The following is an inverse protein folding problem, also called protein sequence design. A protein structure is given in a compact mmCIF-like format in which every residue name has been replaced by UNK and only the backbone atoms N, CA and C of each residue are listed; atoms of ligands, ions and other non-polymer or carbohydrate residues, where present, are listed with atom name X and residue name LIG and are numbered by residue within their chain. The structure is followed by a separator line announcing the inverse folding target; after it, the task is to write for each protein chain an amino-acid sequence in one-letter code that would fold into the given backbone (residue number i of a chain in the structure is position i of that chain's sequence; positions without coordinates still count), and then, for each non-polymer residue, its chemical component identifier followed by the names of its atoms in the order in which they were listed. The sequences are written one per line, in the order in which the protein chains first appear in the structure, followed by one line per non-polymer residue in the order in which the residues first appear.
data_IF_178190405321
#
_entry.id   IF_178190405321
#
_cell.length_a   1.000
_cell.length_b   1.000
_cell.length_c   1.000
_cell.angle_alpha   90.00
_cell.angle_beta   90.00
_cell.angle_gamma   90.00
#
_symmetry.space_group_name_H-M   'P 1'
#
loop_
_entity.id
_entity.type
_entity.pdbx_description
1 polymer ?
#
# COMPACT_ATOMS: atom_id res chain seq x y z
N UNK A 1 13.15 -9.24 11.62
CA UNK A 1 12.96 -10.64 11.33
C UNK A 1 12.22 -10.87 9.93
N UNK A 2 12.71 -11.93 9.41
CA UNK A 2 12.46 -12.29 8.11
C UNK A 2 10.52 -13.09 8.28
N UNK A 3 9.85 -12.54 7.92
CA UNK A 3 8.35 -13.07 8.22
C UNK A 3 8.55 -14.38 7.09
N UNK A 4 7.91 -15.83 8.71
CA UNK A 4 7.64 -16.96 7.97
C UNK A 4 6.74 -16.93 6.74
N UNK A 5 6.82 -17.30 5.75
CA UNK A 5 5.40 -17.91 5.01
C UNK A 5 4.34 -18.82 5.41
N UNK A 6 3.21 -18.14 5.56
CA UNK A 6 1.91 -18.70 5.89
C UNK A 6 1.13 -19.36 4.64
N UNK A 7 0.17 -20.56 5.71
CA UNK A 7 -0.68 -20.54 4.56
C UNK A 7 -1.91 -19.93 3.85
N UNK A 8 -2.25 -19.47 3.25
CA UNK A 8 -3.66 -18.73 2.62
C UNK A 8 -4.75 -18.82 3.92
N UNK A 9 -5.02 -20.14 4.19
CA UNK A 9 -6.18 -19.94 5.01
C UNK A 9 -6.37 -19.49 6.22
N UNK A 10 -4.50 -19.43 6.89
CA UNK A 10 -4.09 -18.66 8.04
C UNK A 10 -4.11 -17.03 7.62
N UNK A 11 -3.86 -16.68 6.60
CA UNK A 11 -4.13 -15.05 6.18
C UNK A 11 -5.49 -14.92 5.81
N UNK A 12 -5.96 -15.75 5.40
CA UNK A 12 -8.04 -15.19 5.72
C UNK A 12 -8.46 -15.06 6.81
N UNK A 13 -8.16 -15.99 7.88
CA UNK A 13 -8.49 -15.96 9.59
C UNK A 13 -8.01 -15.08 9.62
N UNK A 14 -6.16 -14.60 9.85
CA UNK A 14 -5.96 -13.50 10.42
C UNK A 14 -6.23 -12.17 9.99
N UNK A 15 -7.27 -11.96 8.81
CA UNK A 15 -7.48 -10.81 8.22
C UNK A 15 -9.09 -10.65 9.01
N UNK A 16 -9.98 -12.07 8.66
CA UNK A 16 -11.24 -11.72 9.19
C UNK A 16 -11.38 -11.19 11.11
N UNK A 17 -10.21 -12.16 11.15
CA UNK A 17 -9.59 -11.47 13.07
C UNK A 17 -9.36 -9.65 12.73
N UNK A 18 -9.01 -9.24 12.04
CA UNK A 18 -8.41 -7.78 11.97
C UNK A 18 -7.09 -7.60 12.36
N UNK A 19 -6.70 -9.11 12.48
CA UNK A 19 -4.66 -8.94 12.74
C UNK A 19 -3.79 -8.80 11.78
N UNK A 20 -4.75 -9.14 10.28
CA UNK A 20 -4.12 -7.84 9.09
C UNK A 20 -5.08 -7.25 8.63
N UNK A 21 -4.59 -6.70 7.55
CA UNK A 21 -5.31 -5.96 6.94
C UNK A 21 -5.61 -5.84 5.51
N UNK A 22 -6.70 -5.59 5.05
CA UNK A 22 -7.11 -6.37 3.43
C UNK A 22 -7.11 -4.92 2.78
N UNK A 23 -6.44 -3.82 2.20
CA UNK A 23 -6.55 -2.49 1.90
C UNK A 23 -6.06 -2.68 0.54
N UNK A 24 -6.41 -2.00 -0.64
CA UNK A 24 -5.54 -1.33 -1.50
C UNK A 24 -4.92 -0.07 -1.44
N UNK A 25 -3.93 0.40 -2.58
CA UNK A 25 -2.90 0.69 -2.23
C UNK A 25 -3.29 2.70 -1.70
N UNK A 26 -4.45 3.09 -2.56
CA UNK A 26 -5.67 4.08 -2.05
C UNK A 26 -5.75 4.43 -0.43
N UNK A 27 -6.29 3.30 0.04
CA UNK A 27 -6.47 3.08 1.44
C UNK A 27 -5.16 3.06 2.05
N UNK A 28 -4.24 2.29 1.87
CA UNK A 28 -3.11 2.52 2.73
C UNK A 28 -2.61 3.76 2.81
N UNK A 29 -2.26 4.49 1.63
CA UNK A 29 -1.81 5.99 1.50
C UNK A 29 -2.60 6.50 2.28
N UNK A 30 -4.00 7.01 1.79
CA UNK A 30 -4.80 7.40 3.11
C UNK A 30 -4.82 7.56 4.07
N UNK A 31 -4.97 6.22 4.83
CA UNK A 31 -4.32 6.11 5.92
C UNK A 31 -3.12 6.59 6.98
N UNK A 32 -2.22 6.39 6.13
CA UNK A 32 -0.60 6.85 6.81
C UNK A 32 -0.74 8.59 6.64
N UNK A 33 -1.99 8.65 5.82
CA UNK A 33 -1.76 10.56 6.31
C UNK A 33 -2.79 11.17 6.99
N UNK A 34 -3.72 10.43 6.78
CA UNK A 34 -5.07 10.52 8.01
C UNK A 34 -4.72 10.19 9.42
N UNK A 35 -3.85 9.33 9.60
CA UNK A 35 -3.44 8.98 10.58
C UNK A 35 -2.45 9.54 11.61
N UNK A 36 -1.69 10.05 10.52
CA UNK A 36 -1.04 12.12 11.59
C UNK A 36 -1.55 12.74 12.06
N UNK A 37 -0.85 13.47 12.84
CA UNK A 37 -1.46 14.58 13.36
C UNK A 37 -1.94 15.45 12.20
N UNK A 38 -3.19 16.02 12.41
CA UNK A 38 -3.59 16.36 11.24
C UNK A 38 -3.41 18.64 11.73
N UNK A 39 -3.27 19.76 11.77
CA UNK A 39 -3.60 20.50 12.45
C UNK A 39 -4.65 21.67 11.27
N UNK A 40 -5.46 22.97 11.72
CA UNK A 40 -6.28 23.54 11.00
C UNK A 40 -5.58 24.70 11.13
N UNK A 41 -5.23 25.17 9.74
CA UNK A 41 -3.98 26.86 9.89
C UNK A 41 -4.69 27.39 8.86
N UNK A 42 -4.73 28.53 9.08
CA UNK A 42 -5.35 29.88 8.14
C UNK A 42 -3.78 30.37 7.59
N UNK A 43 -4.34 30.66 6.18
CA UNK A 43 -3.13 30.93 5.08
C UNK A 43 -3.71 31.91 3.93
N UNK A 44 -3.43 32.95 3.83
CA UNK A 44 -3.66 33.83 3.31
C UNK A 44 -5.63 34.07 3.30
N UNK A 45 -6.04 34.22 4.19
CA UNK A 45 -7.42 34.23 5.02
C UNK A 45 -8.44 32.59 4.54
N UNK A 46 -8.03 31.95 4.34
CA UNK A 46 -8.50 30.66 3.22
C UNK A 46 -7.86 29.59 4.44
N UNK A 47 -9.19 28.77 5.78
CA UNK A 47 -8.85 27.74 5.97
C UNK A 47 -8.38 26.93 5.72
N UNK A 48 -7.23 26.15 5.69
CA UNK A 48 -6.65 24.72 5.49
C UNK A 48 -6.03 23.67 5.85
N UNK A 49 -5.78 22.46 5.88
CA UNK A 49 -5.21 21.44 6.64
C UNK A 49 -3.96 21.29 6.57
N UNK A 50 -2.92 21.02 7.84
CA UNK A 50 -1.41 21.09 7.76
C UNK A 50 -1.32 19.27 8.14
N UNK A 51 -0.72 18.72 7.60
CA UNK A 51 -0.70 17.13 8.01
C UNK A 51 0.61 16.96 8.55
N UNK A 52 1.10 16.59 9.54
CA UNK A 52 2.40 16.52 10.06
C UNK A 52 3.27 15.73 9.75
N UNK A 53 2.59 14.43 8.71
CA UNK A 53 3.31 13.68 8.12
C UNK A 53 4.39 14.69 7.14
N UNK A 54 4.00 15.38 6.38
CA UNK A 54 4.74 16.44 5.37
C UNK A 54 5.96 17.40 6.12
N UNK A 55 5.66 17.51 7.13
CA UNK A 55 6.36 18.10 8.04
C UNK A 55 7.41 17.95 8.74
N UNK A 56 7.39 16.45 9.56
CA UNK A 56 8.31 15.82 9.98
C UNK A 56 9.43 15.20 9.51
N UNK A 57 10.46 14.91 10.29
CA UNK A 57 11.65 14.07 10.05
C UNK A 57 13.00 14.99 9.37
N UNK A 58 13.96 14.87 8.79
CA UNK A 58 15.11 15.05 8.14
C UNK A 58 14.51 15.69 6.89
N UNK A 59 13.43 15.56 6.06
CA UNK A 59 13.52 16.00 4.67
C UNK A 59 11.57 16.48 5.26
N UNK A 60 11.48 17.46 4.81
CA UNK A 60 10.09 18.01 4.69
C UNK A 60 9.80 18.64 3.43
N UNK A 61 8.51 19.09 3.31
CA UNK A 61 7.75 19.84 2.09
C UNK A 61 6.92 21.00 3.04
N UNK A 62 7.38 22.15 2.55
CA UNK A 62 7.06 24.00 2.99
C UNK A 62 6.32 24.33 1.99
N UNK A 63 5.02 24.94 2.28
CA UNK A 63 4.37 25.69 1.14
C UNK A 63 3.80 25.87 0.15
N UNK A 64 3.64 23.98 0.09
CA UNK A 64 2.82 23.25 -0.64
C UNK A 64 1.38 23.22 -0.32
N UNK A 65 0.49 24.51 0.43
CA UNK A 65 -0.52 23.49 1.24
C UNK A 65 -1.82 23.47 0.13
N UNK A 66 -1.81 23.83 -0.80
CA UNK A 66 -2.79 23.93 -1.70
C UNK A 66 -2.66 22.54 -2.36
N UNK A 67 -1.75 22.10 -2.88
CA UNK A 67 -0.96 20.65 -3.72
C UNK A 67 -1.29 20.13 -2.61
N UNK A 68 -0.70 19.68 -1.30
CA UNK A 68 -0.87 18.57 -0.58
C UNK A 68 -2.33 18.59 0.16
N UNK A 69 -3.43 19.52 0.38
CA UNK A 69 -4.57 19.36 0.36
C UNK A 69 -5.40 18.66 -0.81
N UNK A 70 -5.09 18.98 -2.14
CA UNK A 70 -5.70 18.18 -3.55
C UNK A 70 -5.21 17.38 -3.64
N UNK A 71 -4.15 17.02 -3.25
CA UNK A 71 -3.44 15.61 -3.46
C UNK A 71 -4.23 14.69 -2.08
N UNK A 72 -4.23 15.03 -1.03
CA UNK A 72 -5.08 14.42 0.50
C UNK A 72 -6.42 14.10 -0.25
N UNK A 73 -6.83 15.00 -0.61
CA UNK A 73 -8.41 15.18 -0.84
C UNK A 73 -8.50 14.13 -2.16
N UNK A 74 -7.72 14.30 -3.07
CA UNK A 74 -7.64 12.82 -4.08
C UNK A 74 -7.75 11.22 -3.49
N UNK A 75 -6.81 11.42 -2.61
CA UNK A 75 -6.46 9.82 -2.47
C UNK A 75 -7.40 9.51 -1.49
N UNK A 76 -7.93 10.48 -1.09
CA UNK A 76 -9.32 10.28 0.31
C UNK A 76 -10.25 9.75 -0.52
N UNK A 77 -10.63 10.22 -1.62
CA UNK A 77 -11.96 10.27 -2.42
C UNK A 77 -11.68 8.78 -3.20
N UNK A 78 -10.46 8.22 -4.03
CA UNK A 78 -10.33 7.38 -4.23
C UNK A 78 -10.11 6.18 -3.13
N UNK A 79 -9.73 5.90 -1.99
CA UNK A 79 -9.54 5.12 -0.81
C UNK A 79 -11.39 4.71 -0.43
N UNK A 80 -12.30 5.82 -0.18
CA UNK A 80 -13.67 5.96 -0.20
C UNK A 80 -14.49 5.39 -1.65
N UNK A 81 -13.72 4.63 -2.35
CA UNK A 81 -14.28 4.53 -3.76
C UNK A 81 -15.12 5.31 -4.87
N UNK A 82 -14.53 6.33 -4.48
CA UNK A 82 -14.68 7.88 -5.67
C UNK A 82 -14.64 7.96 -6.46
N UNK A 83 -15.09 8.76 -7.41
CA UNK A 83 -14.20 8.82 -9.01
C UNK A 83 -12.99 8.91 -8.63
N UNK A 84 -12.45 9.48 -8.42
CA UNK A 84 -10.81 9.75 -8.32
C UNK A 84 -9.92 8.85 -8.22
N UNK A 85 -10.22 7.42 -8.40
CA UNK A 85 -9.81 5.83 -8.00
C UNK A 85 -9.52 5.38 -9.82
N UNK A 86 -10.05 6.32 -10.52
CA UNK A 86 -10.40 5.87 -12.15
C UNK A 86 -9.71 7.77 -12.93
N UNK A 87 -8.78 8.02 -12.35
CA UNK A 87 -8.37 9.84 -12.79
C UNK A 87 -7.07 9.22 -12.20
N UNK A 88 -5.77 10.36 -13.13
CA UNK A 88 -4.78 10.38 -12.45
C UNK A 88 -4.77 11.59 -12.02
N UNK A 89 -3.68 11.52 -11.29
CA UNK A 89 -3.25 12.93 -10.21
C UNK A 89 -2.09 13.29 -10.65
N UNK A 90 -2.21 14.91 -11.39
CA UNK A 90 -1.06 15.26 -12.31
C UNK A 90 -0.29 16.17 -11.74
N UNK A 91 0.77 16.31 -11.31
CA UNK A 91 1.81 17.38 -10.78
C UNK A 91 2.50 17.83 -12.30
N UNK A 92 1.61 19.02 -11.99
CA UNK A 92 1.96 20.22 -13.37
C UNK A 92 2.74 21.09 -12.49
N UNK A 93 4.40 21.71 -12.97
CA UNK A 93 5.11 22.93 -12.87
C UNK A 93 6.01 23.12 -13.11
N UNK A 94 7.10 24.33 -13.02
CA UNK A 94 8.20 24.34 -13.82
C UNK A 94 9.62 23.22 -13.29
N UNK A 95 10.41 22.88 -14.34
CA UNK A 95 11.75 22.06 -13.64
C UNK A 95 12.27 22.71 -12.05
N UNK A 96 12.95 22.12 -11.20
CA UNK A 96 12.65 22.30 -10.22
C UNK A 96 11.87 22.84 -8.72
N UNK A 97 10.81 23.08 -9.47
CA UNK A 97 9.89 23.00 -8.26
C UNK A 97 9.19 22.18 -7.48
N UNK A 98 9.88 21.07 -6.89
CA UNK A 98 9.92 20.06 -6.06
C UNK A 98 8.70 19.22 -6.32
N UNK A 99 8.39 18.93 -7.34
CA UNK A 99 7.57 17.58 -8.22
C UNK A 99 8.12 16.01 -7.77
N UNK A 100 9.38 15.73 -8.53
CA UNK A 100 10.20 14.47 -7.79
C UNK A 100 10.06 14.15 -6.29
N UNK A 101 10.53 15.72 -5.98
CA UNK A 101 10.58 15.52 -4.29
C UNK A 101 9.49 14.75 -3.91
N UNK A 102 8.21 15.43 -3.91
CA UNK A 102 7.33 15.37 -3.73
C UNK A 102 6.93 13.47 -3.44
N UNK A 103 6.69 12.98 -4.77
CA UNK A 103 7.10 11.99 -5.00
C UNK A 103 7.57 10.93 -3.78
N UNK A 104 9.44 11.14 -4.38
CA UNK A 104 10.36 10.07 -3.93
C UNK A 104 9.90 10.41 -1.80
N UNK A 105 9.28 11.95 -1.59
CA UNK A 105 9.26 12.01 0.07
C UNK A 105 8.04 10.77 0.11
N UNK A 106 7.36 10.93 -0.31
CA UNK A 106 5.76 10.33 -0.11
C UNK A 106 5.68 8.49 -0.14
N UNK A 107 6.50 8.38 -1.03
CA UNK A 107 6.89 6.90 -1.59
C UNK A 107 7.63 6.16 -0.22
N UNK A 108 9.05 6.97 0.21
CA UNK A 108 9.24 7.17 1.09
C UNK A 108 8.92 6.73 2.86
N UNK A 109 7.45 8.05 2.70
CA UNK A 109 7.10 7.77 3.66
C UNK A 109 6.23 6.47 3.86
N UNK A 110 5.70 5.70 2.54
CA UNK A 110 5.05 4.68 2.47
C UNK A 110 5.49 3.66 2.69
N UNK A 111 6.57 3.34 2.12
CA UNK A 111 7.50 1.99 2.54
C UNK A 111 8.47 2.09 4.13
N UNK A 112 8.32 3.47 4.87
CA UNK A 112 8.41 3.07 6.72
C UNK A 112 7.15 3.03 7.01
N UNK A 113 5.96 3.09 6.18
CA UNK A 113 4.64 2.52 7.26
C UNK A 113 4.59 1.41 6.92
N UNK A 114 4.78 1.21 5.84
CA UNK A 114 4.72 -0.22 5.55
C UNK A 114 5.69 -1.22 6.50
N UNK A 115 6.97 -0.99 6.91
CA UNK A 115 7.39 -1.46 7.55
C UNK A 115 7.18 -1.74 9.00
N UNK A 116 6.24 -1.45 9.30
CA UNK A 116 5.66 -1.55 10.85
C UNK A 116 4.69 -3.24 10.67
N UNK A 117 5.18 -3.85 11.53
CA UNK A 117 4.33 -5.25 11.43
C UNK A 117 2.48 -5.10 11.12
N UNK A 118 1.96 -4.24 11.73
CA UNK A 118 0.52 -3.72 11.89
C UNK A 118 0.32 -3.20 10.23
N UNK A 119 1.21 -2.49 9.73
CA UNK A 119 0.98 -1.93 8.30
C UNK A 119 1.62 -2.86 7.17
N UNK A 120 2.03 -4.59 7.30
CA UNK A 120 2.57 -5.11 6.15
C UNK A 120 1.70 -5.54 5.05
N UNK A 121 2.04 -5.44 3.71
CA UNK A 121 1.33 -6.11 2.50
C UNK A 121 1.82 -7.28 2.26
N UNK A 122 1.12 -8.11 1.56
CA UNK A 122 1.25 -9.88 1.95
C UNK A 122 1.29 -10.23 0.01
N UNK A 123 1.94 -11.00 -0.29
CA UNK A 123 1.70 -11.61 -1.91
C UNK A 123 1.43 -13.17 -1.64
N UNK A 124 1.03 -13.60 -3.16
CA UNK A 124 1.18 -15.41 -2.77
C UNK A 124 2.01 -16.25 -3.73
N UNK A 125 1.88 -17.36 -3.54
CA UNK A 125 2.79 -18.30 -4.33
C UNK A 125 2.58 -19.52 -4.19
N UNK A 126 2.33 -20.16 -5.30
CA UNK A 126 2.12 -21.80 -5.40
C UNK A 126 3.34 -22.51 -4.91
N UNK A 127 3.32 -23.38 -4.56
CA UNK A 127 4.48 -24.33 -3.83
C UNK A 127 3.86 -25.89 -4.74
N UNK A 128 4.62 -26.79 -4.59
CA UNK A 128 4.59 -28.25 -5.11
C UNK A 128 3.91 -28.37 -6.38
N UNK A 129 4.08 -27.43 -6.99
CA UNK A 129 3.13 -27.20 -8.67
C UNK A 129 3.53 -27.68 -9.44
N UNK A 130 4.85 -29.13 -9.51
CA UNK A 130 5.39 -30.06 -9.80
C UNK A 130 4.25 -31.17 -9.45
N UNK A 131 4.18 -31.77 -8.65
CA UNK A 131 2.84 -32.34 -8.55
C UNK A 131 2.01 -32.38 -9.04
N UNK A 132 1.49 -31.36 -9.40
CA UNK A 132 0.24 -31.24 -10.13
C UNK A 132 0.41 -31.84 -12.15
N UNK A 133 1.22 -32.39 -12.07
CA UNK A 133 1.56 -32.95 -13.58
C UNK A 133 1.73 -32.32 -14.86
N UNK A 134 1.10 -31.15 -14.45
CA UNK A 134 0.98 -29.88 -16.03
C UNK A 134 2.17 -28.84 -16.25
N UNK A 135 3.33 -28.80 -14.51
CA UNK A 135 4.39 -27.90 -15.01
C UNK A 135 5.53 -28.51 -14.75
N UNK A 136 5.90 -29.54 -15.37
CA UNK A 136 7.30 -30.10 -15.57
C UNK A 136 8.13 -29.86 -14.45
N UNK A 137 9.25 -29.59 -14.30
CA UNK A 137 9.77 -29.32 -12.84
C UNK A 137 9.78 -27.42 -12.61
N UNK A 138 8.90 -27.22 -12.57
CA UNK A 138 8.54 -26.13 -12.00
C UNK A 138 8.11 -26.48 -10.47
N UNK A 139 8.78 -26.07 -9.31
CA UNK A 139 8.32 -26.34 -7.74
C UNK A 139 7.67 -25.21 -7.29
N UNK A 140 7.57 -23.95 -8.04
CA UNK A 140 7.17 -23.06 -7.29
C UNK A 140 6.38 -21.81 -8.56
N UNK A 141 5.60 -21.03 -8.19
CA UNK A 141 4.93 -19.96 -9.29
C UNK A 141 4.48 -18.94 -8.21
N UNK A 142 5.26 -18.10 -8.33
CA UNK A 142 4.85 -16.40 -7.77
C UNK A 142 3.53 -15.51 -8.47
N UNK A 143 3.05 -14.95 -7.78
CA UNK A 143 2.50 -13.99 -8.18
C UNK A 143 3.10 -12.71 -8.46
N UNK A 144 3.19 -12.61 -10.02
CA UNK A 144 3.84 -11.54 -11.01
C UNK A 144 3.63 -10.01 -10.31
N UNK A 145 1.89 -10.02 -10.53
CA UNK A 145 1.66 -8.53 -10.03
C UNK A 145 1.24 -8.18 -8.25
N UNK A 146 1.99 -8.85 -7.46
CA UNK A 146 2.10 -8.87 -6.21
C UNK A 146 0.98 -8.08 -5.58
N UNK A 147 -0.13 -9.13 -6.10
CA UNK A 147 -1.69 -9.36 -5.81
C UNK A 147 -2.26 -9.75 -4.48
N UNK A 148 -2.58 -8.84 -3.79
CA UNK A 148 -2.99 -9.43 -2.44
C UNK A 148 -4.20 -11.05 -2.11
N UNK A 149 -3.10 -11.43 -1.35
CA UNK A 149 -3.63 -12.87 -0.96
C UNK A 149 -5.46 -13.16 -1.04
N UNK A 150 -5.65 -11.96 -0.53
CA UNK A 150 -7.54 -12.17 -0.23
C UNK A 150 -8.18 -11.93 -1.64
N UNK A 151 -7.65 -11.34 -2.51
CA UNK A 151 -8.07 -11.10 -3.84
C UNK A 151 -8.60 -12.80 -4.59
N UNK A 152 -7.02 -13.51 -4.50
CA UNK A 152 -6.61 -14.74 -4.39
C UNK A 152 -8.13 -15.88 -3.85
N UNK A 153 -8.04 -15.53 -2.60
CA UNK A 153 -9.10 -16.57 -1.73
C UNK A 153 -10.70 -16.13 -2.08
N UNK A 154 -10.95 -15.00 -2.64
CA UNK A 154 -12.61 -14.65 -3.06
C UNK A 154 -13.15 -15.35 -4.27
N UNK A 155 -11.45 -15.52 -5.10
CA UNK A 155 -11.85 -16.19 -6.52
C UNK A 155 -11.84 -17.89 -6.41
N UNK A 156 -10.96 -18.00 -5.19
CA UNK A 156 -10.97 -19.77 -4.97
C UNK A 156 -12.43 -20.36 -3.97
N UNK A 157 -13.06 -20.78 -4.88
CA UNK A 157 -14.41 -20.95 -4.37
C UNK A 157 -14.68 -22.23 -3.43
N UNK A 158 -14.03 -23.49 -3.30
CA UNK A 158 -13.82 -24.88 -2.80
C UNK A 158 -12.80 -25.03 -1.70
N UNK A 159 -11.15 -24.97 -2.27
CA UNK A 159 -10.52 -25.11 -1.12
C UNK A 159 -8.75 -24.42 -1.65
N UNK A 160 -8.67 -23.37 -1.06
CA UNK A 160 -7.62 -22.98 -0.96
C UNK A 160 -6.23 -23.81 -0.99
N UNK A 161 -6.53 -24.74 -0.43
CA UNK A 161 -5.29 -25.59 0.27
C UNK A 161 -5.12 -26.34 -0.66
N UNK A 162 -6.17 -27.26 -1.17
CA UNK A 162 -5.74 -28.38 -2.54
C UNK A 162 -4.49 -27.65 -3.47
N UNK A 163 -4.12 -26.54 -4.01
CA UNK A 163 -3.33 -25.65 -4.62
C UNK A 163 -1.25 -25.36 -3.48
N UNK A 164 -1.52 -25.71 -2.35
CA UNK A 164 -0.78 -25.45 -1.19
C UNK A 164 -0.18 -23.94 -1.58
N UNK A 165 -0.95 -22.81 -1.55
CA UNK A 165 -0.81 -21.67 -1.84
C UNK A 165 -0.32 -20.90 -0.66
N UNK A 166 1.01 -20.11 -0.43
CA UNK A 166 1.53 -20.03 0.67
C UNK A 166 1.82 -18.24 0.96
N UNK A 167 1.18 -17.66 1.35
CA UNK A 167 1.32 -16.24 1.37
C UNK A 167 2.69 -16.11 2.14
N UNK A 168 3.38 -15.08 1.40
CA UNK A 168 3.97 -14.05 2.14
C UNK A 168 4.55 -12.92 2.05
N UNK A 169 5.17 -12.03 3.08
CA UNK A 169 4.98 -10.42 3.15
C UNK A 169 6.14 -10.54 2.33
N UNK A 170 5.26 -9.43 1.30
CA UNK A 170 6.16 -8.20 0.40
C UNK A 170 7.08 -7.74 1.07
N UNK A 171 8.57 -7.71 0.78
CA UNK A 171 9.47 -6.96 1.50
C UNK A 171 9.18 -5.90 0.03
N UNK A 172 9.31 -4.60 0.28
CA UNK A 172 9.95 -3.90 -1.25
C UNK A 172 11.05 -3.12 0.08
N UNK A 173 12.20 -3.93 -0.32
CA UNK A 173 13.70 -3.92 -0.54
C UNK A 173 14.13 -2.33 -0.26
N UNK A 174 14.50 -1.82 0.96
CA UNK A 174 14.98 -0.49 0.54
C UNK A 174 16.30 -0.29 0.12
N UNK A 175 16.87 -1.40 -0.77
CA UNK A 175 18.42 -1.74 -1.04
C UNK A 175 18.50 -1.65 -2.48
N UNK A 176 17.64 -1.30 -3.29
CA UNK A 176 17.86 -1.19 -4.84
C UNK A 176 17.44 0.60 -5.28
#
# INVERSE_FOLDING_TARGET
MAHRPDSLQFHVAAVKEGKRRFENAFQGVSRMILESEIEKVVVNGKTTYDFQIFLTGSKHVIGMYDEINSFVSYVKDAAEGGSSKEMAFVLVGEPGNGKTFFVEFLCNRYRRFLSKEENRKYTFRFVDVDKLGSYGRITTIESQTYEDPMILAMNLFDDPDENRTVVSCTYFDLHT
#
